data_IF_334545219722
#
_entry.id   IF_334545219722
#
_cell.length_a   1.000
_cell.length_b   1.000
_cell.length_c   1.000
_cell.angle_alpha   90.00
_cell.angle_beta   90.00
_cell.angle_gamma   90.00
#
_symmetry.space_group_name_H-M   'P 1'
#
loop_
_entity.id
_entity.type
_entity.pdbx_description
1 polymer ?
#
# COMPACT_ATOMS: atom_id res chain seq x y z
N UNK A 1 -16.89 26.51 43.75
CA UNK A 1 -15.44 26.13 43.21
C UNK A 1 -14.69 24.78 42.68
N UNK A 2 -15.56 24.23 41.84
CA UNK A 2 -15.03 22.75 41.51
C UNK A 2 -14.28 23.03 40.42
N UNK A 3 -12.86 22.65 40.39
CA UNK A 3 -11.87 22.92 39.12
C UNK A 3 -12.31 20.99 38.65
N UNK A 4 -13.25 21.08 37.88
CA UNK A 4 -13.32 20.06 36.66
C UNK A 4 -11.96 19.74 36.22
N UNK A 5 -11.05 19.17 36.66
CA UNK A 5 -9.83 18.20 36.18
C UNK A 5 -10.00 17.62 35.00
N UNK A 6 -10.22 18.32 33.82
CA UNK A 6 -10.15 17.29 33.05
C UNK A 6 -9.06 16.24 32.62
N UNK A 7 -9.49 14.83 33.12
CA UNK A 7 -8.83 13.77 32.78
C UNK A 7 -8.30 14.03 31.11
N UNK A 8 -7.11 14.39 30.68
CA UNK A 8 -6.56 14.17 29.68
C UNK A 8 -6.43 12.81 29.47
N UNK A 9 -7.40 12.11 28.56
CA UNK A 9 -6.83 10.69 28.29
C UNK A 9 -6.32 10.74 27.16
N UNK A 10 -4.96 10.26 27.62
CA UNK A 10 -3.98 10.43 26.64
C UNK A 10 -4.31 9.00 25.50
N UNK A 11 -4.76 9.77 24.33
CA UNK A 11 -4.84 8.38 23.67
C UNK A 11 -3.58 7.94 22.80
N UNK A 12 -3.15 6.64 23.42
CA UNK A 12 -2.14 5.93 23.24
C UNK A 12 -1.51 5.44 21.68
N UNK A 13 -2.04 5.30 21.10
CA UNK A 13 -2.27 5.78 19.37
C UNK A 13 -3.00 6.94 18.46
N UNK A 14 -2.13 7.61 18.34
CA UNK A 14 -1.92 8.98 17.19
C UNK A 14 -2.60 8.49 16.23
N UNK A 15 -3.74 9.22 15.67
CA UNK A 15 -4.46 8.96 14.27
C UNK A 15 -3.06 9.04 13.00
N UNK A 16 -2.45 10.17 13.67
CA UNK A 16 -1.48 10.02 12.64
C UNK A 16 -0.38 8.91 12.69
N UNK A 17 -0.17 8.75 13.35
CA UNK A 17 1.18 7.44 13.45
C UNK A 17 0.31 5.99 12.68
N UNK A 18 -0.73 6.03 13.13
CA UNK A 18 -1.44 4.80 12.31
C UNK A 18 -1.49 4.98 10.78
N UNK A 19 -2.06 6.11 10.27
CA UNK A 19 -2.16 6.75 8.94
C UNK A 19 -0.56 6.38 8.71
N UNK A 20 0.58 7.27 8.88
CA UNK A 20 1.53 6.87 8.61
C UNK A 20 1.85 5.24 8.58
N UNK A 21 1.88 4.58 9.43
CA UNK A 21 2.11 3.01 9.30
C UNK A 21 1.35 2.37 7.66
N UNK A 22 -0.01 2.81 7.92
CA UNK A 22 -0.79 1.95 6.84
C UNK A 22 -0.37 2.86 5.40
N UNK A 23 0.57 3.91 5.40
CA UNK A 23 1.17 4.27 3.90
C UNK A 23 2.51 3.53 4.12
N UNK A 24 3.24 3.28 4.98
CA UNK A 24 4.60 2.43 5.16
C UNK A 24 4.02 1.34 4.59
N UNK A 25 3.18 0.72 4.91
CA UNK A 25 2.84 -0.73 4.48
C UNK A 25 2.58 -1.09 3.01
N UNK A 26 1.64 0.03 3.16
CA UNK A 26 1.48 -0.07 1.58
C UNK A 26 2.64 0.13 0.18
N UNK A 27 3.60 1.06 0.51
CA UNK A 27 4.44 1.43 -0.26
C UNK A 27 5.49 0.05 -0.57
N UNK A 28 5.50 -0.83 0.86
CA UNK A 28 6.47 -1.84 0.83
C UNK A 28 5.55 -3.01 0.01
N UNK A 29 4.46 -3.11 -0.09
CA UNK A 29 3.42 -3.61 -1.02
C UNK A 29 3.42 -3.88 -2.41
N UNK A 30 3.59 -2.04 -2.50
CA UNK A 30 3.84 -1.44 -3.66
C UNK A 30 5.19 -2.43 -4.83
N UNK A 31 6.27 -2.08 -3.52
CA UNK A 31 7.75 -2.38 -4.18
C UNK A 31 8.09 -4.12 -4.27
N UNK A 32 7.18 -4.93 -3.44
CA UNK A 32 7.23 -6.33 -3.37
C UNK A 32 6.61 -6.58 -4.65
N UNK A 33 5.20 -5.91 -4.90
CA UNK A 33 4.36 -6.13 -6.65
C UNK A 33 5.48 -6.13 -7.73
N UNK A 34 5.88 -4.83 -7.61
CA UNK A 34 7.08 -4.49 -8.77
C UNK A 34 7.94 -5.36 -8.67
N UNK A 35 8.64 -5.95 -7.71
CA UNK A 35 9.60 -7.16 -7.99
C UNK A 35 9.22 -8.45 -8.37
N UNK A 36 7.56 -8.92 -7.71
CA UNK A 36 7.46 -9.64 -8.37
C UNK A 36 7.09 -9.74 -9.97
N UNK A 37 6.62 -8.38 -10.21
CA UNK A 37 5.81 -7.89 -11.62
C UNK A 37 7.48 -7.79 -12.86
N UNK A 38 8.66 -7.18 -12.30
CA UNK A 38 9.59 -7.34 -13.18
C UNK A 38 10.25 -9.00 -12.98
N UNK A 39 10.56 -10.01 -12.37
CA UNK A 39 10.46 -11.37 -12.44
C UNK A 39 9.35 -11.64 -13.60
N UNK A 40 8.66 -11.78 -13.85
CA UNK A 40 7.59 -11.85 -14.72
C UNK A 40 7.31 -11.53 -16.28
N UNK A 41 7.98 -9.51 -16.48
CA UNK A 41 7.86 -9.28 -17.35
C UNK A 41 9.17 -8.51 -17.59
N UNK A 42 9.78 -9.34 -17.17
CA UNK A 42 11.37 -8.15 -17.21
C UNK A 42 11.70 -6.57 -17.24
N UNK A 43 10.44 -5.94 -17.13
CA UNK A 43 10.33 -4.69 -16.72
C UNK A 43 9.22 -4.50 -15.55
N UNK A 44 9.53 -3.55 -14.45
CA UNK A 44 9.57 -3.39 -13.38
C UNK A 44 8.07 -2.24 -12.99
N UNK A 45 7.95 -1.60 -14.58
CA UNK A 45 6.67 -0.95 -14.59
C UNK A 45 5.72 -1.55 -15.55
N UNK A 46 6.12 -2.45 -16.32
CA UNK A 46 5.38 -3.11 -17.14
C UNK A 46 4.14 -3.79 -16.70
N UNK A 47 3.71 -3.72 -15.04
CA UNK A 47 2.32 -3.91 -14.55
C UNK A 47 1.54 -3.20 -14.91
N UNK A 48 2.01 -1.64 -15.26
CA UNK A 48 0.98 -0.93 -15.13
C UNK A 48 0.47 -0.42 -16.60
N UNK A 49 0.88 -1.04 -17.66
CA UNK A 49 0.61 -0.81 -19.08
C UNK A 49 -0.43 -1.80 -19.25
N UNK A 50 -1.53 -1.15 -19.71
CA UNK A 50 -2.57 -2.42 -20.62
C UNK A 50 -2.14 -3.46 -21.56
N UNK A 51 -1.36 -2.58 -22.27
CA UNK A 51 -0.61 -3.27 -23.41
C UNK A 51 -0.15 -5.20 -22.72
N UNK A 52 0.42 -4.77 -21.27
CA UNK A 52 1.01 -6.12 -20.27
C UNK A 52 -0.35 -7.11 -20.03
N UNK A 53 -1.56 -6.50 -19.92
CA UNK A 53 -2.54 -6.89 -19.05
C UNK A 53 -3.36 -8.06 -20.56
N UNK A 54 -3.37 -7.26 -21.83
CA UNK A 54 -3.93 -7.75 -22.83
C UNK A 54 -3.44 -8.80 -23.46
N UNK A 55 -1.77 -8.98 -23.20
CA UNK A 55 -0.78 -9.85 -23.53
C UNK A 55 -1.36 -10.81 -22.60
N UNK A 56 -1.16 -10.94 -21.59
CA UNK A 56 -1.73 -11.79 -20.19
C UNK A 56 -2.95 -12.71 -20.56
N UNK A 57 -3.73 -11.97 -20.75
CA UNK A 57 -5.21 -12.15 -21.02
C UNK A 57 -5.31 -13.31 -22.82
N UNK A 58 -4.69 -12.81 -23.42
CA UNK A 58 -4.27 -13.13 -24.54
C UNK A 58 -3.86 -15.23 -24.31
N UNK A 59 -2.89 -14.87 -24.09
CA UNK A 59 -1.86 -15.63 -23.68
C UNK A 59 -2.75 -16.77 -22.80
N UNK A 60 -3.84 -16.47 -21.83
CA UNK A 60 -4.40 -17.51 -21.20
C UNK A 60 -5.76 -17.76 -21.97
N UNK A 61 -6.50 -16.87 -22.62
CA UNK A 61 -7.42 -17.26 -23.01
C UNK A 61 -7.04 -17.99 -24.57
N UNK A 62 -6.26 -18.55 -24.70
CA UNK A 62 -5.98 -19.51 -25.97
C UNK A 62 -6.28 -18.73 -27.45
#
# INVERSE_FOLDING_TARGET
MAEQQQKIVHRRFPLLVRILLFFYVAIVLVFLGLMIGFGILDNPFGVFRIETWEHIINLTRG
#
